data_IF_429938295834
#
_entry.id   IF_429938295834
#
_cell.length_a   1.000
_cell.length_b   1.000
_cell.length_c   1.000
_cell.angle_alpha   90.00
_cell.angle_beta   90.00
_cell.angle_gamma   90.00
#
_symmetry.space_group_name_H-M   'P 1'
#
loop_
_entity.id
_entity.type
_entity.pdbx_description
1 polymer ?
#
# COMPACT_ATOMS: atom_id res chain seq x y z
N UNK A 1 -17.27 8.76 21.66
CA UNK A 1 -16.33 7.85 21.16
C UNK A 1 -16.39 6.25 21.41
N UNK A 2 -16.30 5.66 20.27
CA UNK A 2 -16.49 4.28 20.38
C UNK A 2 -15.32 3.29 20.69
N UNK A 3 -15.54 2.14 21.37
CA UNK A 3 -14.85 1.24 21.79
C UNK A 3 -13.66 0.34 20.26
N UNK A 4 -12.85 0.06 20.61
CA UNK A 4 -11.37 -0.43 19.64
C UNK A 4 -12.61 -1.75 19.20
N UNK A 5 -13.43 -2.51 20.69
CA UNK A 5 -14.33 -4.23 20.04
C UNK A 5 -15.19 -3.81 19.38
N UNK A 6 -15.75 -2.66 19.01
CA UNK A 6 -16.90 -2.51 17.94
C UNK A 6 -16.41 -2.07 16.80
N UNK A 7 -14.80 -2.25 16.56
CA UNK A 7 -14.48 -1.55 14.91
C UNK A 7 -13.78 -2.92 14.09
N UNK A 8 -14.40 -3.12 13.33
CA UNK A 8 -14.20 -4.57 12.41
C UNK A 8 -12.90 -4.24 11.19
N UNK A 9 -11.99 -4.14 11.68
CA UNK A 9 -10.48 -4.27 10.73
C UNK A 9 -10.51 -5.41 10.69
N UNK A 10 -9.39 -5.70 9.34
CA UNK A 10 -9.26 -6.84 8.73
C UNK A 10 -8.05 -7.19 9.50
N UNK A 11 -7.38 -6.26 10.12
CA UNK A 11 -5.92 -6.60 11.07
C UNK A 11 -5.02 -5.92 11.60
N UNK A 12 -4.57 -5.96 12.77
CA UNK A 12 -4.24 -5.45 13.73
C UNK A 12 -3.77 -3.78 13.59
N UNK A 13 -2.96 -3.83 12.31
CA UNK A 13 -2.31 -2.80 11.76
C UNK A 13 -3.06 -1.53 11.97
N UNK A 14 -4.18 -1.99 11.31
CA UNK A 14 -4.94 -1.15 10.38
C UNK A 14 -6.24 -0.53 11.52
N UNK A 15 -6.63 -1.57 12.68
CA UNK A 15 -6.90 -1.60 14.15
C UNK A 15 -6.34 -0.23 14.81
N UNK A 16 -4.99 -0.22 15.13
CA UNK A 16 -4.32 0.24 15.77
C UNK A 16 -3.98 1.87 15.15
N UNK A 17 -4.09 2.36 13.89
CA UNK A 17 -4.16 3.13 13.24
C UNK A 17 -5.22 3.84 13.18
N UNK A 18 -6.48 3.33 13.64
CA UNK A 18 -7.90 3.80 13.87
C UNK A 18 -7.87 4.67 14.78
N UNK A 19 -8.56 5.85 14.73
CA UNK A 19 -9.44 7.17 16.11
C UNK A 19 -10.14 7.48 15.86
N UNK A 20 -11.58 6.91 16.56
CA UNK A 20 -13.17 7.38 16.18
C UNK A 20 -12.91 9.01 17.48
N UNK A 21 -13.28 9.72 16.66
CA UNK A 21 -13.32 11.10 17.52
C UNK A 21 -15.16 11.40 16.98
N UNK A 22 -15.72 10.77 17.58
CA UNK A 22 -17.24 10.96 17.39
C UNK A 22 -18.01 10.87 18.60
N UNK A 23 -18.78 12.02 19.04
CA UNK A 23 -20.00 12.12 20.23
C UNK A 23 -20.85 11.39 19.89
N UNK A 24 -21.98 11.16 18.62
CA UNK A 24 -22.77 10.23 18.43
C UNK A 24 -22.34 8.80 18.00
N UNK A 25 -24.22 8.40 17.77
CA UNK A 25 -23.65 6.84 17.42
C UNK A 25 -23.40 6.01 16.35
N UNK A 26 -22.86 6.55 15.61
CA UNK A 26 -22.62 6.33 14.35
C UNK A 26 -21.55 4.64 14.07
N UNK A 27 -21.62 3.85 14.87
CA UNK A 27 -20.85 2.62 14.80
C UNK A 27 -21.39 2.06 12.95
N UNK A 28 -22.47 2.16 12.75
CA UNK A 28 -22.62 1.89 11.02
C UNK A 28 -21.56 2.32 10.19
N UNK A 29 -21.68 3.75 10.17
CA UNK A 29 -20.97 4.61 8.99
C UNK A 29 -19.90 4.10 9.38
N UNK A 30 -18.87 4.49 10.34
CA UNK A 30 -18.11 4.20 10.90
C UNK A 30 -17.20 2.20 10.50
N UNK A 31 -17.94 1.24 10.28
CA UNK A 31 -17.60 0.34 10.26
C UNK A 31 -17.75 0.26 8.51
N UNK A 32 -18.90 1.11 8.10
CA UNK A 32 -18.78 0.96 6.27
C UNK A 32 -17.04 1.69 5.59
N UNK A 33 -16.79 2.65 6.44
CA UNK A 33 -15.46 3.62 6.30
C UNK A 33 -14.11 2.60 5.99
N UNK A 34 -14.22 1.81 7.78
CA UNK A 34 -13.62 0.52 7.97
C UNK A 34 -13.38 -0.31 7.09
N UNK A 35 -14.73 -0.93 6.62
CA UNK A 35 -14.74 -2.09 5.56
C UNK A 35 -14.08 -0.97 4.34
N UNK A 36 -14.22 0.07 3.92
CA UNK A 36 -13.17 0.19 2.42
C UNK A 36 -11.64 0.46 2.98
N UNK A 37 -11.28 1.14 3.81
CA UNK A 37 -9.79 0.86 4.39
C UNK A 37 -9.38 -0.80 4.04
N UNK A 38 -10.19 -1.70 5.29
CA UNK A 38 -9.91 -3.15 4.68
C UNK A 38 -9.75 -3.61 3.40
N UNK A 39 -9.87 -2.93 2.28
CA UNK A 39 -9.67 -3.58 0.96
C UNK A 39 -8.33 -3.38 0.25
N UNK A 40 -8.13 -2.65 1.31
CA UNK A 40 -6.20 -2.38 0.90
C UNK A 40 -5.78 -3.47 1.45
N UNK A 41 -4.09 -4.11 0.48
CA UNK A 41 -3.66 -5.18 1.41
C UNK A 41 -2.52 -4.94 2.57
N UNK A 42 -3.53 -6.18 3.41
CA UNK A 42 -2.43 -5.81 5.10
C UNK A 42 -0.85 -5.51 5.37
N UNK A 43 -0.05 -5.94 3.77
CA UNK A 43 1.08 -5.32 3.59
C UNK A 43 2.10 -3.57 3.99
N UNK A 44 0.60 -3.27 3.48
CA UNK A 44 0.52 -1.82 3.20
C UNK A 44 -0.06 -1.11 4.44
N UNK A 45 -0.71 -1.50 4.87
CA UNK A 45 -1.01 -1.41 6.74
C UNK A 45 -0.06 -1.77 7.57
N UNK A 46 0.41 -2.84 7.28
CA UNK A 46 2.36 -3.44 7.98
C UNK A 46 3.06 -2.27 8.05
N UNK A 47 3.00 -1.16 6.86
CA UNK A 47 4.05 -0.15 6.81
C UNK A 47 3.40 0.99 7.39
N UNK A 48 2.79 1.26 6.89
CA UNK A 48 2.15 2.13 7.17
C UNK A 48 2.02 2.75 9.01
N UNK A 49 1.68 1.90 9.39
CA UNK A 49 1.17 1.16 11.39
C UNK A 49 2.92 1.74 11.54
N UNK A 50 3.88 0.55 11.15
CA UNK A 50 4.88 0.57 11.33
C UNK A 50 5.68 2.48 11.08
N UNK A 51 5.31 2.84 10.08
CA UNK A 51 5.98 4.40 10.26
C UNK A 51 5.23 5.49 11.36
N UNK A 52 4.02 5.29 11.94
CA UNK A 52 2.95 5.70 12.62
C UNK A 52 2.26 6.58 12.06
N UNK A 53 1.59 5.95 10.96
CA UNK A 53 0.43 6.74 10.19
C UNK A 53 -0.99 6.50 11.30
N UNK A 54 -1.50 7.41 11.20
CA UNK A 54 -2.90 7.53 11.99
C UNK A 54 -4.27 8.03 11.54
N UNK A 55 -5.46 7.03 11.62
CA UNK A 55 -6.54 7.08 10.57
C UNK A 55 -7.72 7.78 11.55
N UNK A 56 -7.71 9.32 11.52
CA UNK A 56 -8.99 9.38 12.73
C UNK A 56 -10.08 9.93 11.61
N UNK A 57 -11.29 9.36 12.38
CA UNK A 57 -12.32 9.35 11.88
C UNK A 57 -13.34 10.48 12.39
N UNK A 58 -14.14 11.13 11.85
CA UNK A 58 -14.63 12.44 13.00
C UNK A 58 -15.88 12.43 12.22
N UNK A 59 -16.62 12.79 12.98
CA UNK A 59 -18.37 13.98 13.06
C UNK A 59 -17.92 15.43 13.00
N UNK A 60 -17.09 16.01 13.76
CA UNK A 60 -17.21 17.03 13.73
C UNK A 60 -15.97 18.07 12.13
N UNK A 61 -16.18 19.38 12.20
CA UNK A 61 -15.08 20.02 11.13
C UNK A 61 -13.64 19.41 11.46
N UNK A 62 -13.04 19.68 10.34
CA UNK A 62 -11.42 19.71 10.31
C UNK A 62 -10.57 20.63 11.20
N UNK A 63 -11.02 21.33 11.48
CA UNK A 63 -10.55 22.07 12.24
C UNK A 63 -10.74 22.68 13.53
N UNK A 64 -11.56 21.74 13.89
CA UNK A 64 -11.83 21.61 15.41
C UNK A 64 -10.95 20.61 15.72
N UNK A 65 -10.40 19.67 14.93
CA UNK A 65 -9.51 19.00 15.55
C UNK A 65 -7.76 19.53 15.98
N UNK A 66 -7.22 19.26 17.02
CA UNK A 66 -6.23 19.89 17.70
C UNK A 66 -4.95 20.20 16.93
N UNK A 67 -4.96 18.46 15.96
CA UNK A 67 -4.36 18.36 15.23
C UNK A 67 -4.00 19.58 13.82
N UNK A 68 -5.31 19.93 13.17
CA UNK A 68 -5.65 20.81 12.19
C UNK A 68 -6.28 22.25 11.98
N UNK A 69 -6.33 22.48 13.79
CA UNK A 69 -6.88 24.00 13.94
C UNK A 69 -6.01 25.20 13.34
N UNK A 70 -4.85 24.62 13.38
CA UNK A 70 -3.81 25.22 12.43
C UNK A 70 -4.25 26.30 11.05
N UNK A 71 -5.07 25.59 10.42
CA UNK A 71 -5.95 25.50 8.90
C UNK A 71 -7.33 26.61 9.20
N UNK A 72 -7.46 26.97 10.27
CA UNK A 72 -8.91 27.62 10.77
C UNK A 72 -8.99 28.48 9.68
N UNK A 73 -9.69 29.40 9.18
CA UNK A 73 -10.06 30.34 8.25
C UNK A 73 -9.03 30.42 7.16
N UNK A 74 -8.20 29.61 6.70
CA UNK A 74 -7.49 29.37 5.54
C UNK A 74 -8.00 28.38 4.13
N UNK A 75 -7.69 29.20 3.03
CA UNK A 75 -8.37 28.27 1.96
C UNK A 75 -6.83 27.17 1.56
N UNK A 76 -7.73 26.36 1.12
CA UNK A 76 -6.62 25.03 0.55
C UNK A 76 -6.33 25.25 -0.94
N UNK A 77 -5.19 24.96 -1.36
CA UNK A 77 -4.56 24.81 -2.22
C UNK A 77 -4.92 24.62 -3.42
N UNK A 78 -5.41 25.93 -4.37
CA UNK A 78 -5.65 25.96 -5.67
C UNK A 78 -7.38 26.29 -5.44
N UNK A 79 -8.17 26.18 -4.13
CA UNK A 79 -9.20 26.76 -3.97
C UNK A 79 -9.73 28.05 -3.93
N UNK A 80 -9.16 28.97 -4.13
CA UNK A 80 -8.58 30.45 -4.18
C UNK A 80 -10.21 30.86 -4.49
N UNK A 81 -11.02 30.41 -5.28
CA UNK A 81 -12.15 31.18 -6.44
C UNK A 81 -13.15 30.23 -5.47
N UNK A 82 -13.18 29.65 -4.92
CA UNK A 82 -14.74 28.56 -4.52
C UNK A 82 -15.12 29.43 -3.53
N UNK A 83 -14.31 30.53 -2.59
CA UNK A 83 -15.02 30.79 -1.57
C UNK A 83 -14.95 30.09 -0.43
N UNK A 84 -14.34 28.99 -0.14
CA UNK A 84 -14.56 27.57 0.68
C UNK A 84 -12.85 27.55 1.43
N UNK A 85 -13.00 27.03 2.50
CA UNK A 85 -12.15 27.28 3.89
C UNK A 85 -11.59 25.86 3.83
N UNK A 86 -10.43 25.50 4.70
CA UNK A 86 -10.39 24.14 5.80
C UNK A 86 -11.41 23.62 6.15
N UNK A 87 -12.51 24.68 7.29
CA UNK A 87 -13.57 24.41 8.15
C UNK A 87 -14.65 23.64 7.32
N UNK A 88 -14.27 23.67 5.96
CA UNK A 88 -15.50 22.95 5.22
C UNK A 88 -14.99 22.11 4.47
N UNK A 89 -13.84 21.51 4.28
CA UNK A 89 -12.92 20.37 4.12
C UNK A 89 -13.25 18.89 4.61
N UNK A 90 -13.64 17.98 4.29
CA UNK A 90 -14.20 16.51 5.02
C UNK A 90 -12.87 15.75 5.36
N UNK A 91 -11.80 16.30 4.64
CA UNK A 91 -10.56 15.12 5.06
C UNK A 91 -9.20 15.69 5.20
N UNK A 92 -8.28 15.25 5.32
CA UNK A 92 -6.96 16.01 5.08
C UNK A 92 -6.04 14.33 5.10
N UNK A 93 -4.74 14.38 4.21
CA UNK A 93 -4.20 13.34 4.13
C UNK A 93 -2.59 13.73 4.64
N UNK A 94 -1.80 12.74 5.11
CA UNK A 94 -0.09 12.90 6.11
C UNK A 94 -0.48 11.80 6.80
N UNK A 95 0.64 11.95 7.92
CA UNK A 95 0.92 11.55 9.01
C UNK A 95 -0.21 11.09 9.76
N UNK A 96 -0.80 11.90 9.81
CA UNK A 96 -2.30 12.09 10.24
C UNK A 96 -3.35 12.02 9.47
N UNK A 97 -4.29 11.10 9.22
CA UNK A 97 -4.97 11.03 8.01
C UNK A 97 -6.59 11.60 8.82
N UNK A 98 -7.24 12.74 8.34
CA UNK A 98 -8.58 12.63 8.63
C UNK A 98 -9.59 12.54 7.60
N UNK A 99 -10.69 12.18 8.31
CA UNK A 99 -11.74 11.68 7.19
C UNK A 99 -13.22 11.60 7.79
N UNK A 100 -13.44 12.72 7.73
CA UNK A 100 -15.81 12.90 7.92
C UNK A 100 -16.56 12.19 7.92
N UNK A 101 -17.00 11.39 8.58
CA UNK A 101 -17.73 10.29 8.94
C UNK A 101 -19.17 10.33 8.51
N UNK A 102 -19.40 9.62 7.37
CA UNK A 102 -21.09 10.18 6.46
C UNK A 102 -20.14 10.88 4.84
N UNK A 103 -19.29 11.14 4.84
CA UNK A 103 -18.33 11.75 4.02
C UNK A 103 -17.66 10.78 2.92
N UNK A 104 -17.54 10.08 3.23
CA UNK A 104 -17.59 8.67 2.04
C UNK A 104 -17.96 8.64 0.56
N UNK A 105 -18.56 9.54 0.01
CA UNK A 105 -19.05 9.22 -1.17
C UNK A 105 -19.33 10.83 -2.06
N UNK A 106 -18.90 10.81 -3.00
CA UNK A 106 -18.29 11.68 -4.04
C UNK A 106 -20.01 12.93 -3.65
N UNK A 107 -19.45 14.17 -3.73
CA UNK A 107 -20.65 14.99 -3.24
C UNK A 107 -19.99 16.12 -1.45
N UNK A 108 -20.55 16.48 -1.34
CA UNK A 108 -19.88 17.38 0.23
C UNK A 108 -18.64 17.44 0.64
N UNK A 109 -18.55 18.48 -0.71
CA UNK A 109 -17.60 19.43 -0.74
C UNK A 109 -16.33 18.76 -0.97
N UNK A 110 -16.45 17.21 -1.71
CA UNK A 110 -15.16 16.56 -2.59
C UNK A 110 -15.49 16.25 -3.70
N UNK A 111 -14.67 15.47 -4.27
CA UNK A 111 -15.18 15.12 -6.01
C UNK A 111 -14.08 13.66 -5.90
N UNK A 112 -13.34 13.34 -4.99
CA UNK A 112 -12.85 11.65 -5.15
C UNK A 112 -13.64 10.59 -4.44
N UNK A 113 -13.45 9.81 -5.77
CA UNK A 113 -14.31 8.38 -5.53
C UNK A 113 -14.83 7.46 -4.07
N UNK A 114 -13.91 7.72 -3.73
CA UNK A 114 -13.97 7.40 -1.67
C UNK A 114 -13.20 8.18 -1.40
N UNK A 115 -13.52 9.27 0.16
CA UNK A 115 -12.76 10.01 0.82
C UNK A 115 -11.59 9.63 1.61
N UNK A 116 -12.11 8.33 2.35
CA UNK A 116 -10.88 7.68 3.23
C UNK A 116 -10.00 7.18 3.00
N UNK A 117 -10.32 5.99 1.73
CA UNK A 117 -9.07 6.05 0.72
C UNK A 117 -8.33 7.11 0.05
N UNK A 118 -9.03 7.96 -0.41
CA UNK A 118 -7.98 8.68 -0.89
C UNK A 118 -7.35 9.64 0.34
N UNK A 119 -7.95 10.06 1.57
CA UNK A 119 -6.89 10.60 2.36
C UNK A 119 -5.82 9.74 3.44
N UNK A 120 -5.99 8.36 3.01
CA UNK A 120 -5.02 7.56 3.37
C UNK A 120 -4.16 6.87 2.47
N UNK A 121 -4.60 7.52 1.10
CA UNK A 121 -3.57 6.96 -0.19
C UNK A 121 -2.12 8.12 -0.46
N UNK A 122 -3.02 9.35 0.08
CA UNK A 122 -2.05 9.82 0.24
C UNK A 122 -1.06 9.58 1.65
N UNK A 123 -1.28 9.11 2.52
CA UNK A 123 -0.60 8.98 3.65
C UNK A 123 0.34 7.39 3.29
N UNK A 124 -0.37 6.94 2.09
CA UNK A 124 0.24 5.62 1.37
C UNK A 124 1.65 5.95 0.95
N UNK A 125 1.35 7.34 0.07
CA UNK A 125 2.31 8.03 -1.13
C UNK A 125 3.67 8.48 -0.32
N UNK A 126 2.78 9.41 0.99
CA UNK A 126 4.23 9.32 1.92
C UNK A 126 5.14 8.97 2.54
N UNK A 127 4.44 7.58 2.67
CA UNK A 127 4.93 6.87 4.14
C UNK A 127 5.21 5.52 4.36
N UNK A 128 4.89 4.96 3.05
CA UNK A 128 5.21 3.14 2.78
C UNK A 128 6.86 2.79 2.18
N UNK A 129 7.35 4.08 1.79
CA UNK A 129 8.99 3.79 0.84
C UNK A 129 9.77 4.90 2.18
N UNK A 130 11.26 5.02 1.89
CA UNK A 130 12.01 6.51 2.09
C UNK A 130 12.15 7.48 0.97
N UNK A 131 10.63 7.65 0.41
CA UNK A 131 10.56 8.87 -0.31
C UNK A 131 8.94 8.41 -1.01
N UNK A 132 8.83 9.78 -0.86
CA UNK A 132 6.53 9.96 -1.63
C UNK A 132 7.14 9.30 -2.86
N UNK A 133 5.92 8.26 -3.47
CA UNK A 133 6.21 7.32 -4.46
C UNK A 133 5.33 8.24 -5.92
N UNK A 134 4.37 9.17 -5.75
CA UNK A 134 4.29 9.79 -6.95
C UNK A 134 5.14 10.82 -6.88
N UNK A 135 6.22 10.90 -6.43
CA UNK A 135 7.78 11.95 -6.86
C UNK A 135 8.68 10.76 -7.37
N UNK A 136 8.17 9.68 -7.43
CA UNK A 136 9.20 8.90 -8.33
C UNK A 136 9.37 9.15 -9.83
N UNK A 137 10.37 8.81 -10.86
CA UNK A 137 10.79 8.97 -11.71
C UNK A 137 10.04 8.30 -12.73
N UNK A 138 9.49 7.41 -12.23
CA UNK A 138 8.68 6.20 -12.93
C UNK A 138 7.17 6.71 -12.91
N UNK A 139 6.80 6.82 -11.56
CA UNK A 139 5.40 7.52 -11.63
C UNK A 139 5.08 8.69 -12.37
N UNK A 140 5.66 9.38 -12.52
CA UNK A 140 5.63 11.46 -13.22
C UNK A 140 5.32 10.59 -14.29
N UNK A 141 6.38 10.35 -14.99
CA UNK A 141 6.30 9.20 -16.37
C UNK A 141 4.72 9.01 -16.47
N UNK A 142 4.61 7.63 -15.98
CA UNK A 142 2.88 7.18 -15.83
C UNK A 142 2.17 7.98 -15.87
N UNK A 143 2.18 8.86 -14.65
CA UNK A 143 1.46 10.75 -14.36
C UNK A 143 0.81 11.04 -16.24
N UNK A 144 1.90 11.67 -16.97
CA UNK A 144 1.99 12.47 -17.85
C UNK A 144 1.68 11.32 -19.01
N UNK A 145 1.56 10.34 -18.86
CA UNK A 145 0.91 9.31 -20.21
C UNK A 145 -0.81 8.82 -19.82
N UNK A 146 -0.59 9.30 -18.84
CA UNK A 146 -1.91 8.63 -18.37
C UNK A 146 -3.02 9.26 -17.74
N UNK A 147 -3.04 10.62 -16.98
CA UNK A 147 -3.81 11.56 -16.02
C UNK A 147 -4.93 11.98 -17.02
N UNK A 148 -4.99 12.15 -18.37
CA UNK A 148 -6.05 12.59 -19.02
C UNK A 148 -6.73 11.52 -19.34
N UNK A 149 -6.32 10.26 -19.60
CA UNK A 149 -6.83 9.42 -20.41
C UNK A 149 -7.96 8.42 -18.91
N UNK A 150 -7.53 8.54 -17.57
CA UNK A 150 -7.72 8.40 -16.58
C UNK A 150 -9.38 9.38 -16.05
N UNK A 151 -9.29 10.30 -16.09
CA UNK A 151 -10.04 11.10 -15.95
C UNK A 151 -10.76 12.59 -16.95
N UNK A 152 -10.57 12.01 -18.16
CA UNK A 152 -11.73 12.64 -19.15
C UNK A 152 -12.77 13.33 -19.03
N UNK A 153 -13.40 12.56 -18.25
CA UNK A 153 -15.16 12.84 -18.24
C UNK A 153 -14.87 12.79 -16.57
N UNK A 154 -14.33 13.47 -15.86
CA UNK A 154 -14.14 13.80 -14.10
C UNK A 154 -15.11 15.08 -14.84
N UNK A 155 -15.18 15.95 -14.05
CA UNK A 155 -16.15 17.24 -13.62
C UNK A 155 -14.61 18.76 -13.09
N UNK A 156 -13.70 17.97 -12.48
CA UNK A 156 -12.18 18.71 -12.01
C UNK A 156 -11.03 17.95 -12.89
N UNK A 157 -10.99 17.68 -14.11
CA UNK A 157 -9.74 16.73 -14.56
C UNK A 157 -8.30 17.52 -14.17
N UNK A 158 -8.23 18.56 -14.22
CA UNK A 158 -7.15 19.05 -13.77
C UNK A 158 -6.64 19.19 -12.43
N UNK A 159 -7.38 19.11 -11.38
CA UNK A 159 -7.19 18.43 -9.92
C UNK A 159 -6.00 17.96 -10.05
N UNK A 160 -5.93 16.40 -10.74
CA UNK A 160 -5.21 15.90 -10.91
C UNK A 160 -4.09 15.74 -12.06
N UNK A 161 -4.32 17.08 -12.42
CA UNK A 161 -2.60 17.56 -12.66
C UNK A 161 -1.07 17.04 -11.82
N UNK A 162 -1.95 17.81 -9.97
CA UNK A 162 -0.83 17.33 -9.49
C UNK A 162 -0.65 16.28 -9.21
N UNK A 163 0.76 15.55 -9.39
CA UNK A 163 0.93 14.13 -9.32
C UNK A 163 0.38 13.62 -7.66
N UNK A 164 0.15 13.67 -6.71
CA UNK A 164 -0.38 13.72 -5.79
C UNK A 164 -1.83 13.13 -5.64
N UNK A 165 -2.80 13.77 -6.28
CA UNK A 165 -3.69 13.97 -6.04
C UNK A 165 -4.08 12.69 -7.34
N UNK A 166 -3.41 12.48 -8.12
CA UNK A 166 -3.56 11.42 -9.18
C UNK A 166 -3.28 10.09 -8.67
N UNK A 167 -2.20 10.37 -7.81
CA UNK A 167 -1.38 9.37 -7.48
C UNK A 167 -3.24 8.52 -6.29
N UNK A 168 -3.15 9.58 -5.49
CA UNK A 168 -4.55 8.99 -4.33
C UNK A 168 -5.75 8.83 -5.10
N UNK A 169 -6.31 9.71 -6.07
CA UNK A 169 -7.68 8.71 -6.63
C UNK A 169 -6.94 7.72 -7.35
N UNK A 170 -6.15 7.11 -8.00
CA UNK A 170 -5.78 6.06 -8.36
C UNK A 170 -5.60 4.83 -7.88
N UNK A 171 -5.05 5.09 -6.20
CA UNK A 171 -5.31 4.38 -5.41
C UNK A 171 -6.40 3.79 -5.11
N UNK A 172 -7.23 5.13 -4.98
CA UNK A 172 -8.54 4.69 -4.26
C UNK A 172 -9.60 4.02 -5.73
N UNK A 173 -9.28 4.38 -6.47
CA UNK A 173 -9.76 3.64 -7.72
C UNK A 173 -9.40 2.27 -7.65
N UNK A 174 -8.29 1.65 -7.94
CA UNK A 174 -8.07 0.40 -7.45
C UNK A 174 -8.50 -0.48 -6.07
N UNK A 175 -8.54 0.21 -4.87
CA UNK A 175 -9.12 -0.52 -3.66
C UNK A 175 -10.60 -0.49 -3.81
N UNK A 176 -11.25 0.48 -3.64
CA UNK A 176 -12.44 0.65 -3.66
C UNK A 176 -13.60 -0.18 -3.96
N UNK A 177 -13.54 -0.44 -5.16
CA UNK A 177 -14.42 -1.51 -6.21
C UNK A 177 -14.03 -2.18 -7.23
N UNK A 178 -14.49 -3.71 -7.92
CA UNK A 178 -14.31 -3.78 -9.03
C UNK A 178 -14.54 -2.83 -9.94
N UNK A 179 -15.56 -1.98 -10.47
CA UNK A 179 -16.24 -1.23 -11.44
C UNK A 179 -14.57 -0.32 -11.45
N UNK A 180 -14.36 0.38 -10.68
CA UNK A 180 -13.22 1.40 -10.35
C UNK A 180 -11.90 1.07 -10.71
N UNK A 181 -11.63 -0.08 -10.25
CA UNK A 181 -10.54 -1.26 -10.13
C UNK A 181 -11.12 -1.31 -12.07
N UNK A 182 -11.40 -1.74 -12.77
CA UNK A 182 -12.05 -2.40 -14.04
C UNK A 182 -11.48 -0.93 -14.84
N UNK A 183 -12.20 0.48 -14.49
CA UNK A 183 -11.88 1.60 -15.27
C UNK A 183 -10.19 2.10 -14.77
N UNK A 184 -9.96 1.76 -14.08
CA UNK A 184 -8.58 2.08 -13.47
C UNK A 184 -7.47 1.49 -14.83
N UNK A 185 -7.75 -0.09 -14.54
CA UNK A 185 -6.87 -1.08 -15.67
C UNK A 185 -7.39 -0.53 -17.21
N UNK A 186 -8.64 -0.41 -17.56
CA UNK A 186 -8.45 0.01 -19.19
C UNK A 186 -8.20 1.14 -19.42
N UNK A 187 -8.34 2.23 -18.83
CA UNK A 187 -8.49 4.01 -18.89
C UNK A 187 -6.40 3.98 -18.37
N UNK A 188 -5.86 3.39 -17.41
CA UNK A 188 -4.46 3.59 -17.36
C UNK A 188 -3.83 2.57 -16.56
N UNK A 189 -3.68 1.81 -17.50
CA UNK A 189 -3.05 0.39 -17.57
C UNK A 189 -1.94 0.74 -16.65
N UNK A 190 -0.70 1.43 -17.32
CA UNK A 190 0.31 1.45 -16.16
C UNK A 190 0.62 2.03 -14.97
N UNK A 191 -0.46 2.44 -15.15
CA UNK A 191 -0.81 3.21 -13.15
C UNK A 191 -1.56 1.70 -12.58
N UNK A 192 -2.76 1.22 -13.26
CA UNK A 192 -2.80 0.24 -12.63
C UNK A 192 -1.66 -0.97 -12.35
N UNK A 193 -0.61 -1.32 -13.12
CA UNK A 193 0.11 -2.11 -12.73
C UNK A 193 1.06 -1.59 -11.75
N UNK A 194 2.10 -0.49 -11.60
CA UNK A 194 1.70 0.15 -10.58
C UNK A 194 1.57 0.15 -9.45
N UNK A 195 0.26 0.63 -9.05
CA UNK A 195 -0.37 0.50 -7.56
C UNK A 195 -0.78 -0.97 -7.36
N UNK A 196 -0.91 -1.83 -8.02
CA UNK A 196 -1.27 -3.11 -8.15
C UNK A 196 0.62 -3.89 -7.51
N UNK A 197 1.58 -3.57 -7.86
CA UNK A 197 2.69 -4.02 -7.20
C UNK A 197 2.84 -3.03 -6.10
N UNK A 198 2.33 -2.28 -5.11
CA UNK A 198 3.20 -1.32 -4.09
C UNK A 198 3.87 -2.28 -3.30
N UNK A 199 2.49 -3.20 -2.67
CA UNK A 199 2.59 -4.14 -1.58
C UNK A 199 3.73 -5.41 -1.55
N UNK A 200 3.84 -5.57 -3.00
CA UNK A 200 5.44 -6.32 -3.16
C UNK A 200 6.89 -5.53 -3.63
N UNK A 201 6.69 -4.36 -3.45
CA UNK A 201 7.91 -3.68 -3.33
C UNK A 201 8.70 -3.27 -2.36
N UNK A 202 7.34 -3.33 -1.55
CA UNK A 202 7.74 -2.84 -0.19
C UNK A 202 8.69 -3.85 0.63
N UNK A 203 9.54 -2.87 1.62
CA UNK A 203 10.82 -3.92 2.32
C UNK A 203 10.61 -2.63 3.74
N UNK A 204 10.47 -3.86 4.75
CA UNK A 204 10.74 -4.02 6.11
C UNK A 204 12.10 -3.86 6.89
N UNK A 205 12.14 -2.56 8.01
CA UNK A 205 13.48 -2.76 8.67
C UNK A 205 12.51 -3.72 10.19
N UNK A 206 12.99 -4.99 10.48
CA UNK A 206 12.28 -5.30 11.72
C UNK A 206 12.92 -4.91 13.06
N UNK A 207 14.01 -4.85 13.24
CA UNK A 207 14.86 -4.72 14.27
C UNK A 207 16.10 -4.22 13.64
N UNK A 208 17.28 -3.42 14.48
CA UNK A 208 18.60 -2.43 14.44
C UNK A 208 18.75 -3.17 15.50
N UNK A 209 20.25 -3.54 16.08
CA UNK A 209 21.42 -3.27 16.89
C UNK A 209 22.18 -2.16 17.05
N UNK A 210 23.84 -2.70 17.40
CA UNK A 210 24.92 -1.86 17.71
C UNK A 210 25.21 -2.40 16.29
N UNK A 211 25.52 -3.39 15.99
CA UNK A 211 26.12 -4.13 14.47
C UNK A 211 25.29 -5.17 13.82
N UNK A 212 24.09 -4.77 13.78
CA UNK A 212 23.28 -5.67 12.61
C UNK A 212 21.91 -4.95 12.14
N UNK A 213 21.56 -5.44 11.11
CA UNK A 213 20.38 -4.42 11.06
C UNK A 213 18.93 -5.82 10.39
N UNK A 214 18.02 -6.25 10.82
CA UNK A 214 17.02 -7.53 10.22
C UNK A 214 15.97 -6.30 9.84
N UNK A 215 15.61 -7.22 8.27
CA UNK A 215 15.09 -7.06 6.84
C UNK A 215 13.97 -7.95 6.86
N UNK A 216 12.53 -7.89 6.32
CA UNK A 216 11.93 -8.72 5.86
C UNK A 216 10.83 -7.90 4.72
N UNK A 217 10.47 -8.98 3.72
CA UNK A 217 10.19 -8.65 2.40
C UNK A 217 8.92 -9.54 2.30
N UNK A 218 8.30 -9.06 0.91
CA UNK A 218 6.98 -10.17 0.65
C UNK A 218 8.04 -11.43 -0.32
N UNK A 219 8.33 -12.49 -0.52
CA UNK A 219 8.37 -13.77 -0.89
C UNK A 219 7.62 -13.50 -2.29
N UNK A 220 8.34 -13.80 -3.32
CA UNK A 220 7.15 -13.70 -5.03
C UNK A 220 7.50 -15.41 -5.22
N UNK A 221 6.07 -15.43 -6.28
CA UNK A 221 6.11 -17.13 -6.59
C UNK A 221 7.31 -17.45 -7.13
N UNK A 222 7.81 -16.53 -8.18
CA UNK A 222 8.36 -16.87 -9.63
C UNK A 222 9.81 -16.43 -9.57
N UNK A 223 10.42 -16.05 -8.15
CA UNK A 223 11.51 -15.85 -8.00
C UNK A 223 12.42 -16.87 -7.33
N UNK A 224 13.54 -17.41 -7.52
CA UNK A 224 14.44 -18.25 -6.94
C UNK A 224 15.43 -17.66 -6.08
N UNK A 225 15.74 -16.24 -6.33
CA UNK A 225 16.59 -15.36 -5.41
C UNK A 225 16.32 -14.03 -5.57
N UNK A 226 16.82 -13.64 -3.72
CA UNK A 226 16.71 -12.20 -3.74
C UNK A 226 18.56 -11.48 -3.27
N UNK A 227 18.82 -10.79 -3.91
CA UNK A 227 20.02 -10.31 -3.77
C UNK A 227 19.49 -8.74 -3.34
N UNK A 228 20.74 -8.93 -1.46
CA UNK A 228 20.67 -7.71 -0.64
C UNK A 228 21.86 -7.04 -1.05
N UNK A 229 21.24 -5.65 -1.15
CA UNK A 229 21.84 -4.88 -1.81
C UNK A 229 21.63 -3.47 0.08
N UNK A 230 23.18 -3.23 0.09
CA UNK A 230 23.60 -1.73 1.17
C UNK A 230 24.23 -0.85 0.65
N UNK A 231 23.81 0.33 0.56
CA UNK A 231 24.20 1.16 -0.36
C UNK A 231 25.12 1.09 -1.47
N UNK A 232 24.46 0.21 -2.39
CA UNK A 232 24.27 -0.02 -3.43
C UNK A 232 25.28 -1.41 -3.78
N UNK A 233 26.09 -1.59 -2.60
CA UNK A 233 26.99 -2.81 -2.89
C UNK A 233 26.34 -3.88 -2.59
N UNK A 234 25.90 -5.53 -2.86
CA UNK A 234 25.67 -6.83 -2.42
C UNK A 234 25.90 -7.38 -1.53
N UNK A 235 25.18 -7.35 -0.71
CA UNK A 235 25.35 -7.89 1.32
C UNK A 235 25.54 -9.47 0.94
N UNK A 236 24.60 -9.80 0.86
CA UNK A 236 23.69 -11.26 0.77
C UNK A 236 23.12 -11.81 -0.78
N UNK A 237 22.30 -13.12 -0.65
CA UNK A 237 21.31 -13.58 -1.08
C UNK A 237 20.79 -14.94 -0.41
N UNK A 238 19.34 -14.28 -0.68
CA UNK A 238 18.62 -15.05 0.38
C UNK A 238 17.84 -15.89 -0.61
N UNK A 239 17.28 -16.92 -0.62
CA UNK A 239 16.40 -18.20 -1.62
C UNK A 239 15.42 -18.02 -1.95
N UNK A 240 14.47 -18.92 -2.72
CA UNK A 240 13.18 -18.68 -2.50
C UNK A 240 12.78 -19.14 -1.84
N UNK A 241 11.28 -18.58 -1.36
CA UNK A 241 10.03 -18.78 -0.50
C UNK A 241 10.56 -18.12 0.93
N UNK A 242 11.53 -17.75 0.95
CA UNK A 242 12.56 -16.96 2.24
C UNK A 242 11.84 -15.76 2.55
N UNK A 243 11.90 -14.64 3.06
CA UNK A 243 11.35 -13.09 3.13
C UNK A 243 11.92 -12.00 4.34
N UNK A 244 13.15 -12.45 4.27
CA UNK A 244 14.57 -11.72 5.21
C UNK A 244 15.41 -11.92 5.35
N UNK A 245 15.91 -11.26 5.75
CA UNK A 245 17.88 -11.11 5.98
C UNK A 245 18.08 -10.10 7.08
N UNK A 246 19.29 -11.08 7.63
CA UNK A 246 20.17 -10.52 9.20
C UNK A 246 21.33 -9.61 8.62
N UNK A 247 21.68 -8.51 8.34
CA UNK A 247 23.03 -8.13 8.11
C UNK A 247 23.76 -7.31 8.89
N UNK A 248 25.07 -8.16 9.06
CA UNK A 248 26.08 -7.67 10.25
C UNK A 248 27.28 -7.59 10.27
N UNK A 249 27.52 -7.04 10.99
CA UNK A 249 29.61 -6.65 11.47
C UNK A 249 29.37 -5.04 11.10
N UNK A 250 28.38 -4.44 10.91
CA UNK A 250 28.07 -2.86 11.00
C UNK A 250 28.72 -1.85 11.74
N UNK A 251 29.40 -1.24 11.37
CA UNK A 251 30.30 0.16 12.29
C UNK A 251 28.15 0.59 13.40
N UNK A 252 28.75 1.26 14.60
CA UNK A 252 27.86 2.12 15.22
C UNK A 252 27.38 3.53 14.76
N UNK A 253 26.41 3.87 15.07
CA UNK A 253 25.40 4.73 15.00
C UNK A 253 25.24 5.51 13.74
N UNK A 254 25.71 4.30 12.43
CA UNK A 254 25.54 4.77 10.98
C UNK A 254 24.41 4.51 10.20
N UNK A 255 23.64 5.27 9.37
CA UNK A 255 22.61 4.69 8.52
C UNK A 255 22.91 4.25 7.37
N UNK A 256 22.65 3.11 7.35
CA UNK A 256 22.78 2.51 5.99
C UNK A 256 21.03 2.62 4.92
N UNK A 257 21.05 2.52 3.77
CA UNK A 257 19.80 2.49 2.81
C UNK A 257 20.29 0.99 2.41
N UNK A 258 19.21 0.18 1.82
CA UNK A 258 18.57 -1.09 2.11
C UNK A 258 17.87 -0.91 0.79
N UNK A 259 17.97 -1.99 -0.23
CA UNK A 259 17.09 -2.39 -1.62
C UNK A 259 16.99 -3.41 -1.13
N UNK A 260 16.08 -4.60 -2.03
CA UNK A 260 15.98 -6.02 -2.47
C UNK A 260 15.98 -5.77 -4.00
N UNK A 261 16.29 -6.72 -4.74
CA UNK A 261 15.78 -7.49 -6.34
C UNK A 261 16.02 -8.81 -6.06
N UNK A 262 14.46 -9.13 -6.61
CA UNK A 262 14.19 -10.96 -6.91
C UNK A 262 14.70 -11.15 -8.14
N UNK A 263 14.88 -12.22 -8.62
CA UNK A 263 15.87 -12.69 -9.66
C UNK A 263 14.92 -14.15 -10.11
N UNK A 264 14.86 -14.35 -10.95
CA UNK A 264 14.11 -15.48 -11.70
C UNK A 264 15.31 -16.42 -12.00
N UNK A 265 15.03 -18.16 -12.28
CA UNK A 265 16.15 -18.91 -12.63
C UNK A 265 16.84 -18.84 -13.69
N UNK A 266 16.74 -17.67 -14.64
CA UNK A 266 17.69 -17.42 -15.50
C UNK A 266 18.19 -15.73 -15.29
N UNK A 267 18.34 -15.19 -14.15
CA UNK A 267 19.62 -14.28 -13.46
C UNK A 267 17.98 -13.05 -14.22
N UNK A 268 17.01 -12.86 -14.21
CA UNK A 268 16.23 -12.02 -15.22
C UNK A 268 15.62 -11.14 -13.96
N UNK A 269 15.58 -9.80 -13.52
CA UNK A 269 15.07 -9.35 -12.61
C UNK A 269 13.62 -9.22 -13.06
N UNK A 270 12.63 -9.53 -11.79
CA UNK A 270 11.55 -9.36 -11.66
C UNK A 270 10.94 -8.35 -11.03
N UNK A 271 11.76 -7.62 -9.80
CA UNK A 271 11.18 -6.77 -8.88
C UNK A 271 12.38 -6.16 -8.54
N UNK A 272 12.27 -5.01 -8.44
CA UNK A 272 13.65 -4.02 -7.12
C UNK A 272 12.40 -3.42 -6.19
N UNK A 273 12.62 -3.91 -4.95
CA UNK A 273 11.98 -3.01 -3.72
C UNK A 273 12.16 -1.51 -3.85
N UNK A 274 11.55 -0.93 -3.24
CA UNK A 274 11.63 0.44 -2.48
C UNK A 274 12.58 0.41 -1.84
N UNK A 275 13.49 1.46 -1.31
CA UNK A 275 14.70 1.70 -0.75
C UNK A 275 13.92 2.33 1.11
N UNK A 276 14.51 1.64 1.90
CA UNK A 276 14.32 1.61 3.34
C UNK A 276 15.90 2.33 4.07
N UNK A 277 16.01 2.89 4.71
CA UNK A 277 17.09 3.25 5.24
C UNK A 277 16.99 2.39 7.10
N UNK A 278 18.10 1.87 7.75
CA UNK A 278 17.96 1.71 8.90
C UNK A 278 19.29 2.38 9.81
N UNK A 279 19.21 1.92 11.12
CA UNK A 279 20.50 3.04 11.86
C UNK A 279 20.77 2.76 12.75
N UNK A 280 21.94 2.31 12.99
CA UNK A 280 22.92 1.01 14.05
C UNK A 280 22.65 1.90 15.07
N UNK A 281 22.39 1.29 16.50
CA UNK A 281 22.29 1.61 17.80
C UNK A 281 24.28 2.36 18.37
N UNK A 282 24.16 2.79 19.25
CA UNK A 282 25.45 3.57 19.53
C UNK A 282 26.18 2.83 20.89
N UNK A 283 25.86 1.41 21.14
CA UNK A 283 26.57 1.10 22.32
C UNK A 283 26.73 -0.75 21.15
N UNK A 284 27.95 -1.28 21.06
CA UNK A 284 28.09 -2.52 20.29
C UNK A 284 26.80 -3.63 21.04
N UNK A 285 26.73 -4.75 20.12
CA UNK A 285 26.01 -5.88 20.55
C UNK A 285 26.98 -6.81 21.37
N UNK A 286 26.00 -7.42 23.03
CA UNK A 286 26.89 -7.98 23.59
C UNK A 286 27.19 -9.42 22.88
N UNK A 287 28.99 -9.80 23.14
CA UNK A 287 29.62 -10.35 22.46
C UNK A 287 29.21 -11.95 23.25
N UNK A 288 28.36 -12.52 21.97
CA UNK A 288 27.63 -14.32 22.27
C UNK A 288 28.77 -14.99 22.27
N UNK A 289 29.90 -15.27 23.53
CA UNK A 289 31.09 -16.29 23.15
C UNK A 289 29.98 -17.83 22.71
N UNK A 290 30.26 -17.78 21.77
CA UNK A 290 29.90 -19.50 21.41
C UNK A 290 30.91 -20.23 22.08
N UNK A 291 31.13 -20.73 23.56
CA UNK A 291 31.68 -21.73 24.01
C UNK A 291 32.03 -22.73 23.15
N UNK A 292 33.49 -22.56 22.92
CA UNK A 292 34.09 -23.51 21.54
C UNK A 292 34.06 -24.53 22.24
N UNK A 293 33.40 -26.08 21.73
CA UNK A 293 33.01 -27.24 22.59
C UNK A 293 34.26 -27.88 22.30
N UNK A 294 35.09 -28.32 22.84
CA UNK A 294 36.18 -28.91 22.92
C UNK A 294 35.27 -30.35 23.45
N UNK A 295 35.87 -31.03 22.09
CA UNK A 295 35.73 -32.85 22.63
C UNK A 295 36.50 -33.23 22.98
N UNK A 296 36.91 -33.81 24.34
CA UNK A 296 38.08 -34.27 24.94
C UNK A 296 38.27 -35.45 23.98
N UNK A 297 39.20 -35.60 23.15
CA UNK A 297 39.77 -36.80 22.45
C UNK A 297 39.76 -38.09 23.63
N UNK A 298 39.28 -38.31 23.88
CA UNK A 298 38.90 -40.13 25.03
C UNK A 298 40.21 -40.73 24.39
N UNK A 299 41.50 -40.61 25.04
CA UNK A 299 42.54 -41.71 24.95
C UNK A 299 41.92 -43.10 25.29
N UNK A 300 41.50 -43.92 24.78
CA UNK A 300 41.64 -45.27 25.39
C UNK A 300 42.83 -45.76 25.97
N UNK A 301 43.37 -45.90 27.03
CA UNK A 301 44.55 -46.72 27.74
C UNK A 301 43.92 -47.60 27.77
N UNK A 302 45.12 -48.61 26.80
CA UNK A 302 44.59 -50.25 26.20
C UNK A 302 45.71 -51.32 27.51
N UNK A 303 44.94 -52.27 28.34
CA UNK A 303 45.30 -52.95 29.42
C UNK A 303 44.80 -54.03 29.07
N UNK A 304 45.60 -54.67 28.29
CA UNK A 304 45.53 -56.14 28.28
C UNK A 304 46.11 -56.77 29.56
N UNK A 305 45.47 -58.04 29.97
CA UNK A 305 45.86 -59.38 30.82
C UNK A 305 44.47 -60.12 30.86
N UNK A 306 44.33 -61.02 30.13
CA UNK A 306 43.85 -62.49 30.31
C UNK A 306 43.38 -62.99 31.47
N UNK A 307 42.55 -63.69 30.69
CA UNK A 307 41.72 -65.12 31.29
C UNK A 307 40.63 -65.44 32.17
N UNK A 308 39.95 -66.43 31.66
CA UNK A 308 38.83 -67.85 32.57
C UNK A 308 38.05 -67.89 33.08
N UNK A 309 37.15 -67.59 32.93
CA UNK A 309 35.72 -68.44 33.78
C UNK A 309 36.40 -69.54 33.81
N UNK A 310 35.47 -70.94 34.40
CA UNK A 310 34.13 -70.79 34.47
C UNK A 310 33.78 -71.13 36.00
N UNK A 311 31.97 -70.96 36.30
CA UNK A 311 30.90 -71.75 37.25
C UNK A 311 30.85 -72.61 37.91
N UNK A 312 29.64 -72.43 38.66
CA UNK A 312 28.83 -73.29 39.71
C UNK A 312 28.49 -72.85 41.20
N UNK A 313 27.28 -72.67 41.20
CA UNK A 313 26.89 -73.24 43.07
C UNK A 313 26.55 -72.42 44.47
N UNK A 314 26.07 -71.88 45.24
CA UNK A 314 24.82 -71.97 45.49
C UNK A 314 24.32 -71.03 46.66
N UNK A 315 22.88 -70.95 46.42
CA UNK A 315 21.94 -71.03 47.73
C UNK A 315 22.12 -69.59 48.98
N UNK A 316 21.46 -69.13 49.39
CA UNK A 316 20.09 -69.66 50.31
C UNK A 316 19.83 -68.50 51.03
N UNK A 317 18.12 -67.61 51.12
CA UNK A 317 16.90 -67.45 50.79
C UNK A 317 16.19 -66.71 51.36
N UNK A 318 14.75 -66.33 51.16
CA UNK A 318 14.03 -65.40 51.62
C UNK A 318 12.76 -64.82 50.61
N UNK A 319 12.09 -65.34 50.15
CA UNK A 319 10.50 -65.41 50.08
C UNK A 319 9.80 -64.08 50.19
N UNK A 320 9.34 -63.32 48.83
CA UNK A 320 7.91 -63.87 48.57
C UNK A 320 6.87 -62.64 48.86
N UNK A 321 6.23 -61.99 48.83
CA UNK A 321 5.27 -62.58 47.48
C UNK A 321 4.19 -61.56 46.82
N UNK A 322 3.97 -61.60 45.56
CA UNK A 322 3.03 -61.05 44.28
C UNK A 322 1.55 -60.83 44.76
N UNK A 323 1.24 -59.98 44.49
CA UNK A 323 0.14 -59.46 44.13
C UNK A 323 -0.50 -58.00 43.80
N UNK A 324 -1.52 -58.12 42.60
CA UNK A 324 -1.59 -56.71 41.63
C UNK A 324 -3.16 -56.19 42.62
N UNK A 325 -3.25 -55.14 42.87
CA UNK A 325 -4.33 -54.19 42.57
C UNK A 325 -4.76 -53.21 41.89
N UNK A 326 -5.65 -53.69 40.96
CA UNK A 326 -6.05 -52.53 40.23
C UNK A 326 -7.39 -51.89 41.03
N UNK A 327 -7.66 -50.67 40.96
CA UNK A 327 -8.93 -50.02 40.93
C UNK A 327 -9.64 -49.12 40.22
N UNK A 328 -11.22 -49.50 40.33
CA UNK A 328 -12.10 -49.13 39.60
C UNK A 328 -13.03 -48.09 40.15
N UNK A 329 -14.18 -47.99 39.39
CA UNK A 329 -15.32 -47.50 39.86
C UNK A 329 -15.04 -45.57 40.06
N UNK A 330 -16.22 -44.93 39.18
CA UNK A 330 -17.12 -45.52 38.98
C UNK A 330 -17.93 -44.01 37.60
N UNK A 331 -18.71 -44.69 36.79
CA UNK A 331 -19.52 -43.52 36.00
C UNK A 331 -21.09 -43.42 36.49
N UNK A 332 -21.20 -41.88 36.69
CA UNK A 332 -22.86 -41.86 36.60
C UNK A 332 -23.58 -41.30 35.20
N UNK A 333 -25.18 -41.66 35.47
CA UNK A 333 -25.43 -41.88 34.38
C UNK A 333 -26.69 -40.54 33.67
N UNK A 334 -27.15 -40.52 32.60
CA UNK A 334 -28.12 -39.70 32.27
C UNK A 334 -29.74 -39.90 33.27
N UNK A 335 -30.39 -38.92 32.99
CA UNK A 335 -32.12 -39.30 33.31
C UNK A 335 -32.61 -38.80 31.75
N UNK A 336 -33.87 -39.55 31.36
CA UNK A 336 -34.68 -39.13 30.36
C UNK A 336 -36.09 -39.36 30.87
N UNK A 337 -37.03 -38.46 30.51
CA UNK A 337 -37.49 -38.71 28.66
C UNK A 337 -38.02 -36.92 28.81
N UNK A 338 -38.46 -36.69 27.89
CA UNK A 338 -39.88 -36.42 27.54
C UNK A 338 -39.72 -35.33 25.92
N UNK A 339 -40.52 -35.54 25.56
CA UNK A 339 -40.80 -34.97 23.69
C UNK A 339 -42.05 -34.33 23.56
N UNK A 340 -42.02 -32.92 23.37
CA UNK A 340 -43.22 -32.31 22.71
C UNK A 340 -42.95 -31.88 21.47
N UNK A 341 -43.79 -32.43 20.14
CA UNK A 341 -43.99 -31.49 18.87
C UNK A 341 -44.51 -30.25 18.80
N UNK A 342 -44.14 -29.08 18.58
CA UNK A 342 -44.63 -27.79 18.14
C UNK A 342 -44.64 -28.02 16.32
N UNK A 343 -45.60 -27.67 16.15
CA UNK A 343 -45.93 -27.28 14.78
C UNK A 343 -45.26 -26.14 14.16
N UNK A 344 -44.34 -26.48 12.65
CA UNK A 344 -43.95 -24.96 11.82
C UNK A 344 -45.04 -24.52 11.48
N UNK A 345 -45.83 -23.73 11.97
CA UNK A 345 -46.94 -23.03 11.48
C UNK A 345 -46.14 -21.57 10.03
N UNK A 346 -46.73 -21.77 8.71
CA UNK A 346 -47.07 -20.49 8.20
C UNK A 346 -46.12 -19.73 7.95
N UNK A 347 -45.26 -19.89 6.78
CA UNK A 347 -44.45 -19.05 6.02
C UNK A 347 -45.23 -17.53 5.48
N UNK A 348 -45.50 -16.66 6.17
CA UNK A 348 -46.00 -15.16 5.71
C UNK A 348 -45.36 -15.09 4.32
N UNK A 349 -46.55 -14.21 3.27
CA UNK A 349 -45.82 -14.10 1.76
C UNK A 349 -45.44 -12.58 1.80
N UNK A 350 -43.84 -12.43 1.52
CA UNK A 350 -43.38 -11.81 0.76
C UNK A 350 -43.82 -11.17 -0.63
N UNK A 351 -44.39 -9.50 -0.43
CA UNK A 351 -44.69 -9.56 -1.72
C UNK A 351 -43.24 -8.83 -2.84
N UNK A 352 -43.85 -9.17 -3.89
CA UNK A 352 -42.81 -9.03 -5.48
C UNK A 352 -42.66 -6.93 -5.48
N UNK A 353 -41.62 -6.76 -5.84
CA UNK A 353 -41.32 -5.64 -5.74
C UNK A 353 -41.04 -5.44 -7.87
N UNK A 354 -41.73 -4.62 -8.33
CA UNK A 354 -41.75 -4.52 -10.08
C UNK A 354 -40.40 -4.13 -10.18
N UNK A 355 -39.54 -4.86 -11.50
CA UNK A 355 -38.67 -4.47 -11.65
C UNK A 355 -39.05 -3.39 -12.90
N UNK A 356 -38.66 -2.01 -12.40
CA UNK A 356 -38.86 -0.70 -13.23
C UNK A 356 -37.84 -0.90 -14.39
N UNK A 357 -38.22 -1.88 -15.91
CA UNK A 357 -36.93 -2.32 -16.64
C UNK A 357 -36.80 -0.36 -17.52
N UNK A 358 -35.94 -0.41 -17.57
CA UNK A 358 -35.70 1.37 -18.27
C UNK A 358 -35.34 0.62 -19.76
N UNK A 359 -36.06 1.11 -20.71
CA UNK A 359 -35.79 0.96 -22.21
C UNK A 359 -35.11 2.00 -22.82
N UNK A 360 -33.90 1.46 -23.08
CA UNK A 360 -32.91 2.14 -24.11
C UNK A 360 -33.42 1.90 -25.23
N UNK A 361 -33.80 2.96 -26.47
CA UNK A 361 -34.23 2.30 -28.01
C UNK A 361 -33.20 2.93 -28.53
N UNK A 362 -32.07 1.57 -28.90
CA UNK A 362 -31.08 1.50 -29.50
C UNK A 362 -32.27 1.73 -31.44
N UNK A 363 -31.66 2.92 -31.87
CA UNK A 363 -32.28 3.18 -33.30
C UNK A 363 -30.69 3.07 -34.20
N UNK A 364 -30.50 1.94 -34.72
CA UNK A 364 -29.96 1.23 -35.51
C UNK A 364 -30.09 1.96 -36.79
N UNK A 365 -29.52 2.94 -37.88
CA UNK A 365 -29.32 3.69 -39.20
C UNK A 365 -28.19 3.10 -39.52
N UNK A 366 -28.76 2.04 -40.33
CA UNK A 366 -27.83 1.69 -41.64
C UNK A 366 -27.66 2.75 -42.48
N UNK A 367 -26.65 3.65 -43.10
CA UNK A 367 -26.38 4.49 -44.08
C UNK A 367 -25.03 3.45 -44.88
N UNK A 368 -25.46 3.23 -45.79
CA UNK A 368 -23.88 3.05 -46.63
C UNK A 368 -23.40 3.72 -47.43
N UNK A 369 -22.13 4.24 -47.47
CA UNK A 369 -21.94 4.98 -48.31
C UNK A 369 -20.58 4.84 -49.03
N UNK A 370 -20.89 4.18 -50.17
CA UNK A 370 -19.59 3.73 -51.16
C UNK A 370 -18.21 4.93 -51.05
N UNK A 371 -17.00 4.03 -51.34
CA UNK A 371 -15.74 4.84 -51.16
C UNK A 371 -15.39 5.45 -52.51
N UNK A 372 -15.30 6.36 -53.15
CA UNK A 372 -14.62 6.81 -54.44
C UNK A 372 -13.37 7.58 -53.91
N UNK A 373 -12.41 7.30 -54.35
CA UNK A 373 -11.29 7.92 -54.16
C UNK A 373 -10.38 9.43 -55.55
N UNK A 374 -10.69 10.51 -54.77
CA UNK A 374 -10.65 11.82 -55.19
C UNK A 374 -9.40 13.16 -54.66
N UNK A 375 -8.35 12.92 -54.82
CA UNK A 375 -7.43 14.00 -55.37
C UNK A 375 -7.42 15.31 -54.06
N UNK A 376 -6.36 15.48 -53.81
CA UNK A 376 -5.62 16.77 -53.25
C UNK A 376 -5.89 17.83 -53.69
N UNK A 377 -6.61 19.00 -52.95
CA UNK A 377 -6.60 20.24 -52.96
C UNK A 377 -6.69 20.85 -52.14
N UNK A 378 -5.98 22.09 -51.95
CA UNK A 378 -5.40 22.98 -50.70
C UNK A 378 -6.26 24.25 -50.73
N UNK A 379 -7.37 24.23 -49.41
CA UNK A 379 -8.07 25.68 -48.88
C UNK A 379 -7.55 26.30 -48.07
N UNK A 380 -7.32 27.67 -48.23
CA UNK A 380 -6.63 28.76 -47.64
C UNK A 380 -8.07 28.84 -46.41
N UNK A 381 -7.67 28.91 -45.39
CA UNK A 381 -9.11 29.34 -44.00
C UNK A 381 -8.95 30.92 -43.54
N UNK A 382 -9.23 31.43 -44.16
CA UNK A 382 -9.65 32.96 -43.70
C UNK A 382 -10.51 32.85 -42.32
N UNK A 383 -9.75 33.28 -41.61
CA UNK A 383 -10.48 33.07 -39.96
C UNK A 383 -11.06 34.94 -39.73
N UNK A 384 -12.45 35.03 -39.98
CA UNK A 384 -13.42 35.82 -39.64
C UNK A 384 -13.23 36.19 -38.02
N UNK A 385 -12.82 36.91 -37.63
CA UNK A 385 -12.48 37.22 -36.07
C UNK A 385 -14.21 37.68 -35.82
N UNK A 386 -15.03 37.28 -35.12
CA UNK A 386 -15.99 38.19 -34.11
C UNK A 386 -15.48 38.64 -33.13
N UNK A 387 -15.04 39.78 -33.08
CA UNK A 387 -14.81 40.41 -31.52
C UNK A 387 -16.09 40.42 -30.87
N UNK A 388 -15.93 39.97 -29.48
CA UNK A 388 -16.92 40.54 -28.87
C UNK A 388 -16.15 42.18 -28.09
N UNK A 389 -17.37 42.51 -27.44
CA UNK A 389 -17.01 43.96 -26.94
C UNK A 389 -17.43 44.03 -25.58
N UNK A 390 -17.03 44.66 -24.69
CA UNK A 390 -17.42 45.38 -23.33
C UNK A 390 -18.48 46.58 -23.14
N UNK A 391 -19.19 46.74 -22.69
CA UNK A 391 -19.97 47.57 -22.98
C UNK A 391 -19.56 49.41 -23.25
N UNK A 392 -17.88 49.93 -22.48
CA UNK A 392 -17.37 50.74 -22.67
C UNK A 392 -16.75 50.45 -23.98
N UNK A 393 -16.85 49.73 -24.65
CA UNK A 393 -16.42 49.55 -26.34
C UNK A 393 -15.01 49.19 -26.58
N UNK A 394 -13.70 49.34 -25.28
CA UNK A 394 -12.52 48.55 -25.36
C UNK A 394 -12.57 47.22 -25.86
N UNK A 395 -11.13 46.77 -26.43
CA UNK A 395 -10.89 45.21 -26.91
C UNK A 395 -10.29 45.00 -25.68
N UNK A 396 -10.39 43.83 -25.24
CA UNK A 396 -9.47 42.85 -24.18
C UNK A 396 -8.30 42.32 -25.19
N UNK A 397 -7.20 42.37 -24.66
CA UNK A 397 -5.77 41.77 -24.70
C UNK A 397 -5.26 42.24 -23.47
N UNK A 398 -4.82 41.09 -22.62
CA UNK A 398 -3.47 40.77 -21.92
C UNK A 398 -3.22 38.70 -21.65
N UNK A 399 -1.95 38.48 -22.33
CA UNK A 399 -1.09 38.68 -21.54
C UNK A 399 -0.09 38.69 -20.84
N UNK A 400 0.41 38.43 -19.62
CA UNK A 400 1.72 38.76 -19.22
C UNK A 400 2.06 37.52 -18.42
N UNK A 401 3.36 37.63 -18.77
CA UNK A 401 4.75 37.01 -18.64
C UNK A 401 6.33 37.66 -18.55
N UNK A 402 6.83 38.14 -17.33
CA UNK A 402 7.77 38.34 -17.55
C UNK A 402 8.84 38.54 -15.91
N UNK A 403 9.84 38.26 -15.78
CA UNK A 403 11.18 38.36 -16.74
C UNK A 403 12.19 39.12 -16.46
N UNK A 404 13.30 39.12 -16.93
CA UNK A 404 14.47 39.00 -17.05
C UNK A 404 15.87 38.20 -15.80
N UNK A 405 17.03 38.02 -16.51
CA UNK A 405 17.89 38.40 -16.76
C UNK A 405 19.39 37.44 -17.23
N UNK A 406 19.74 37.46 -18.21
CA UNK A 406 20.23 38.84 -19.02
C UNK A 406 21.78 38.93 -19.33
N UNK A 407 22.91 37.96 -20.07
CA UNK A 407 24.26 38.35 -20.06
C UNK A 407 24.55 37.49 -21.57
N UNK A 408 25.29 37.90 -22.36
CA UNK A 408 25.83 37.60 -23.58
C UNK A 408 27.15 37.66 -24.41
N UNK A 409 27.47 36.19 -24.52
CA UNK A 409 28.86 36.05 -25.16
C UNK A 409 28.77 35.04 -26.18
N UNK A 410 28.99 35.40 -27.61
CA UNK A 410 29.53 34.39 -28.66
C UNK A 410 30.71 33.81 -29.43
N UNK A 411 30.42 32.58 -29.81
CA UNK A 411 31.33 31.80 -30.84
C UNK A 411 30.64 30.66 -30.87
N UNK A 412 30.28 29.93 -31.99
CA UNK A 412 31.50 30.03 -33.36
C UNK A 412 31.33 28.60 -33.79
N UNK A 413 30.06 27.68 -34.13
CA UNK A 413 30.40 27.96 -35.52
C UNK A 413 30.71 26.60 -36.36
N UNK A 414 30.26 26.09 -37.28
CA UNK A 414 30.49 24.77 -38.16
C UNK A 414 31.30 23.68 -37.81
N UNK A 415 31.26 22.11 -37.73
CA UNK A 415 31.61 21.36 -38.12
C UNK A 415 31.83 20.65 -39.62
N UNK A 416 33.13 21.36 -40.30
CA UNK A 416 33.02 20.47 -41.47
C UNK A 416 34.08 19.67 -42.00
N UNK A 417 33.90 18.87 -42.78
CA UNK A 417 34.96 17.60 -42.75
C UNK A 417 35.92 17.73 -43.75
N UNK A 418 36.74 16.78 -43.61
CA UNK A 418 38.30 16.68 -44.21
C UNK A 418 38.41 16.65 -45.74
N UNK A 419 39.04 17.39 -46.54
CA UNK A 419 39.71 16.43 -47.45
C UNK A 419 41.17 17.41 -47.61
N UNK A 420 41.92 16.79 -48.26
CA UNK A 420 43.35 16.95 -48.51
C UNK A 420 43.32 18.38 -49.21
N UNK A 421 44.82 18.99 -49.16
CA UNK A 421 45.68 19.04 -50.33
C UNK A 421 45.87 19.35 -51.68
N UNK A 422 46.00 20.74 -52.56
CA UNK A 422 47.00 20.74 -52.93
C UNK A 422 47.08 22.37 -53.01
#
# INVERSE_FOLDING_TARGET
>A
MLTPDKIHAQDNNLLNMIEVRSEDGWTNEVNTMVANLNRVDARIHRHTNANGVRIILMDVPLTDLPEFAHLSGSVPSGWSETGLTWDEVPGAGGQTVAARIGYSQPGNSHSVINLELHEYAHAVDDFVAGYKLSNSEEFRQIHSREQNLLFYDHAVPNYFNMTSEYFAEAFALYYYGESSRNRLATRAPETYQFISQIHNKLLSVDSTTGNSVTLSFTPLSDATTYNVYRNDELVGEVPAGEGGFTDTGLELSTTYGYFVRAVDANCTEIMTSYSTNATTGAEPDPETTEEEVVEEEVVEEVVEESNDEPVEENEEVIEETTEEETVVEETPEQPEVEEETVEESTTDEIPEFEEVTVVEEEQETEESVDIEELEDETVETETQQVQSRNDDGYPIWVYMLSGLLGTIVTFGVLYILSRRMN
#
